data_IF_171931407891
#
_entry.id   IF_171931407891
#
_cell.length_a   1.000
_cell.length_b   1.000
_cell.length_c   1.000
_cell.angle_alpha   90.00
_cell.angle_beta   90.00
_cell.angle_gamma   90.00
#
_symmetry.space_group_name_H-M   'P 1'
#
loop_
_entity.id
_entity.type
_entity.pdbx_description
1 polymer ?
#
# COMPACT_ATOMS: atom_id res chain seq x y z
N UNK A 1 -55.25 -31.25 -7.68
CA UNK A 1 -56.37 -30.74 -9.05
C UNK A 1 -55.97 -29.13 -9.41
N UNK A 2 -55.50 -29.58 -10.93
CA UNK A 2 -55.52 -28.52 -12.08
C UNK A 2 -53.99 -27.94 -12.34
N UNK A 3 -53.36 -28.41 -12.95
CA UNK A 3 -53.16 -28.35 -14.47
C UNK A 3 -53.25 -27.20 -15.08
N UNK A 4 -51.94 -26.70 -15.68
CA UNK A 4 -50.94 -26.67 -16.89
C UNK A 4 -52.13 -25.37 -18.05
N UNK A 5 -50.94 -24.82 -17.82
CA UNK A 5 -51.24 -24.15 -19.92
C UNK A 5 -49.44 -23.78 -20.50
N UNK A 6 -49.37 -24.53 -21.24
CA UNK A 6 -47.96 -24.01 -21.99
C UNK A 6 -48.28 -23.18 -23.37
N UNK A 7 -47.77 -21.91 -23.69
CA UNK A 7 -48.31 -21.66 -24.89
C UNK A 7 -46.73 -21.06 -25.22
N UNK A 8 -46.26 -21.66 -26.63
CA UNK A 8 -45.23 -21.53 -27.55
C UNK A 8 -46.11 -20.83 -28.78
N UNK A 9 -45.51 -19.87 -29.68
CA UNK A 9 -45.73 -19.69 -31.03
C UNK A 9 -44.44 -18.50 -31.47
N UNK A 10 -44.17 -18.27 -32.50
CA UNK A 10 -43.34 -19.01 -33.42
C UNK A 10 -41.86 -18.20 -34.04
N UNK A 11 -40.82 -18.33 -34.40
CA UNK A 11 -40.14 -17.81 -35.32
C UNK A 11 -40.57 -17.24 -36.89
N UNK A 12 -40.16 -16.19 -37.24
CA UNK A 12 -40.13 -15.50 -38.41
C UNK A 12 -38.87 -15.52 -39.16
N UNK A 13 -38.36 -15.66 -39.74
CA UNK A 13 -37.19 -15.94 -40.58
C UNK A 13 -38.06 -14.91 -41.73
N UNK A 14 -37.06 -13.81 -42.41
CA UNK A 14 -37.07 -13.11 -43.87
C UNK A 14 -36.00 -12.60 -43.74
N UNK A 15 -35.44 -13.04 -44.95
CA UNK A 15 -34.05 -12.93 -46.06
C UNK A 15 -34.63 -11.84 -46.41
N UNK A 16 -33.75 -10.64 -46.82
CA UNK A 16 -33.73 -10.24 -47.99
C UNK A 16 -32.40 -10.38 -48.36
N UNK A 17 -31.63 -10.65 -49.68
CA UNK A 17 -30.79 -10.16 -50.33
C UNK A 17 -30.64 -9.09 -51.10
N UNK A 18 -29.75 -8.37 -51.54
CA UNK A 18 -29.79 -7.30 -52.95
C UNK A 18 -28.18 -6.95 -52.87
N UNK A 19 -27.27 -7.63 -53.98
CA UNK A 19 -27.02 -7.07 -55.17
C UNK A 19 -26.11 -5.84 -55.47
N UNK A 20 -25.03 -6.30 -55.17
CA UNK A 20 -24.05 -6.22 -56.35
C UNK A 20 -24.46 -4.91 -57.27
N UNK A 21 -23.69 -3.24 -57.27
CA UNK A 21 -23.48 -2.59 -58.68
C UNK A 21 -22.04 -2.26 -58.60
N UNK A 22 -21.38 -3.03 -59.94
CA UNK A 22 -20.15 -2.34 -59.98
C UNK A 22 -20.02 -1.20 -60.45
N UNK A 23 -19.39 -0.11 -60.79
CA UNK A 23 -19.28 1.20 -61.59
C UNK A 23 -17.82 1.10 -61.45
N UNK A 24 -16.94 1.03 -62.96
CA UNK A 24 -15.70 0.92 -62.68
C UNK A 24 -16.09 2.39 -63.77
N UNK A 25 -15.06 3.49 -63.41
CA UNK A 25 -14.57 4.75 -64.14
C UNK A 25 -13.16 5.18 -64.09
N UNK A 26 -12.47 5.00 -64.93
CA UNK A 26 -11.09 4.77 -65.86
C UNK A 26 -10.88 6.56 -66.14
N UNK A 27 -10.08 6.92 -65.72
CA UNK A 27 -9.52 8.19 -66.30
C UNK A 27 -8.21 8.93 -65.94
N UNK A 28 -6.99 8.48 -66.62
CA UNK A 28 -5.94 9.38 -66.79
C UNK A 28 -4.83 10.03 -66.49
N UNK A 29 -3.68 9.74 -66.46
CA UNK A 29 -2.62 10.18 -65.95
C UNK A 29 -2.17 11.40 -66.00
N UNK A 30 -2.08 11.87 -65.54
CA UNK A 30 -0.94 13.46 -65.56
C UNK A 30 0.15 13.57 -64.55
N UNK A 31 1.88 13.00 -65.62
CA UNK A 31 2.40 13.25 -64.96
C UNK A 31 3.16 14.22 -65.20
N UNK A 32 3.37 14.91 -63.58
CA UNK A 32 3.84 16.07 -63.20
C UNK A 32 4.74 16.04 -62.15
N UNK A 33 6.48 15.70 -62.90
CA UNK A 33 7.57 15.64 -62.10
C UNK A 33 8.19 16.94 -61.37
N UNK A 34 7.52 16.90 -60.17
CA UNK A 34 8.11 17.87 -59.14
C UNK A 34 9.63 17.10 -58.49
N UNK A 35 10.44 17.92 -59.17
CA UNK A 35 12.09 17.83 -58.49
C UNK A 35 11.60 18.57 -56.58
N UNK A 36 11.24 17.40 -55.73
CA UNK A 36 11.95 17.45 -54.44
C UNK A 36 13.12 17.37 -53.90
N UNK A 37 14.03 18.68 -53.55
CA UNK A 37 15.13 18.54 -52.81
C UNK A 37 15.03 18.09 -51.51
N UNK A 38 15.50 17.36 -51.64
CA UNK A 38 15.36 16.45 -50.15
C UNK A 38 16.21 17.15 -48.83
N UNK A 39 15.44 17.78 -48.05
CA UNK A 39 15.96 18.11 -46.54
C UNK A 39 16.19 17.40 -45.98
N UNK A 40 17.82 17.20 -45.51
CA UNK A 40 18.06 16.16 -44.47
C UNK A 40 17.17 16.27 -43.38
N UNK A 41 16.76 14.62 -43.19
CA UNK A 41 15.70 14.47 -42.10
C UNK A 41 16.67 14.74 -40.90
N UNK A 42 16.18 15.73 -39.72
CA UNK A 42 16.72 16.02 -38.59
C UNK A 42 16.16 14.43 -37.70
N UNK A 43 17.33 13.78 -37.39
CA UNK A 43 17.51 12.73 -36.72
C UNK A 43 16.50 13.33 -35.24
N UNK A 44 15.41 12.96 -35.33
CA UNK A 44 14.17 12.89 -33.67
C UNK A 44 15.48 12.07 -32.95
N UNK A 45 15.17 12.90 -31.60
CA UNK A 45 16.16 12.43 -30.65
C UNK A 45 15.50 11.24 -30.52
N UNK A 46 15.71 9.84 -30.36
CA UNK A 46 15.75 8.50 -29.81
C UNK A 46 14.98 8.95 -28.51
N UNK A 47 13.88 8.46 -27.43
CA UNK A 47 12.97 8.22 -26.17
C UNK A 47 13.65 8.58 -25.41
N UNK A 48 14.29 9.91 -24.68
CA UNK A 48 15.41 9.29 -23.76
C UNK A 48 15.25 8.34 -23.03
N UNK A 49 16.11 7.37 -22.44
CA UNK A 49 16.08 6.59 -21.38
C UNK A 49 16.21 7.42 -20.20
N UNK A 50 14.90 7.21 -18.99
CA UNK A 50 14.66 7.43 -18.10
C UNK A 50 15.66 8.28 -17.58
N UNK A 51 15.89 8.86 -16.82
CA UNK A 51 16.80 9.80 -15.83
C UNK A 51 17.31 8.91 -15.01
N UNK A 52 18.84 8.07 -15.40
CA UNK A 52 18.95 7.47 -13.80
C UNK A 52 19.30 8.16 -12.43
N UNK A 53 17.86 7.56 -11.78
CA UNK A 53 17.65 8.16 -10.46
C UNK A 53 18.94 8.10 -9.51
N UNK A 54 19.79 9.53 -9.77
CA UNK A 54 21.00 9.57 -8.68
C UNK A 54 20.26 9.49 -7.11
N UNK A 55 21.03 8.37 -6.79
CA UNK A 55 20.73 8.48 -5.22
C UNK A 55 21.70 9.26 -4.71
N UNK A 56 20.87 9.99 -3.47
CA UNK A 56 21.54 11.30 -3.22
C UNK A 56 23.04 10.77 -2.75
N UNK A 57 24.19 10.87 -2.43
CA UNK A 57 25.50 10.38 -2.12
C UNK A 57 25.07 10.52 -0.16
N UNK A 58 25.06 9.23 0.21
CA UNK A 58 25.13 9.05 1.67
C UNK A 58 23.92 8.46 2.19
N UNK A 59 22.67 8.26 1.16
CA UNK A 59 21.62 7.18 1.66
C UNK A 59 21.28 5.77 0.82
N UNK A 60 21.73 4.64 1.23
CA UNK A 60 21.75 3.66 0.13
C UNK A 60 20.51 2.88 0.29
N UNK A 61 19.58 3.65 0.78
CA UNK A 61 18.62 2.87 0.86
C UNK A 61 17.10 3.16 -0.12
N UNK A 62 17.56 4.50 -0.43
CA UNK A 62 17.17 5.49 -1.76
C UNK A 62 17.07 4.75 -2.67
N UNK A 63 16.15 4.22 -2.89
CA UNK A 63 16.22 3.03 -4.25
C UNK A 63 14.84 3.56 -5.33
N UNK A 64 15.34 3.09 -6.63
CA UNK A 64 14.32 2.83 -7.59
C UNK A 64 14.24 4.52 -7.90
N UNK A 65 13.64 4.65 -9.15
CA UNK A 65 13.36 6.16 -9.61
C UNK A 65 12.63 7.26 -8.68
N UNK A 66 12.70 8.42 -8.87
CA UNK A 66 12.54 9.78 -8.48
C UNK A 66 10.90 9.60 -8.20
N UNK A 67 10.36 9.44 -6.97
CA UNK A 67 8.78 9.05 -6.77
C UNK A 67 7.92 10.22 -7.65
N UNK A 68 6.58 10.02 -7.96
CA UNK A 68 5.70 10.46 -9.17
C UNK A 68 4.01 10.29 -8.10
N UNK A 69 3.48 11.08 -8.23
CA UNK A 69 1.88 10.89 -7.92
C UNK A 69 1.53 9.67 -8.59
N UNK A 70 1.58 9.36 -10.14
CA UNK A 70 1.46 8.29 -10.66
C UNK A 70 1.89 7.17 -10.26
N UNK A 71 3.29 7.19 -9.77
CA UNK A 71 3.71 6.01 -9.23
C UNK A 71 3.11 5.53 -7.87
N UNK A 72 2.96 6.19 -6.81
CA UNK A 72 2.45 5.77 -5.44
C UNK A 72 0.59 5.72 -5.57
N UNK A 73 0.20 6.01 -6.77
CA UNK A 73 -1.22 5.85 -7.18
C UNK A 73 -1.60 4.63 -7.79
N UNK A 74 0.02 3.98 -8.22
CA UNK A 74 -0.05 2.46 -9.29
C UNK A 74 -0.43 1.37 -7.58
N UNK A 75 -0.85 0.58 -8.38
CA UNK A 75 -1.44 -0.60 -7.81
C UNK A 75 0.03 -1.64 -7.64
N UNK A 76 1.04 -1.14 -8.13
CA UNK A 76 2.33 -1.80 -8.49
C UNK A 76 3.57 -0.88 -8.77
N UNK A 77 4.43 -0.99 -7.66
CA UNK A 77 6.02 -0.37 -7.32
C UNK A 77 6.78 -1.21 -8.34
N UNK A 78 8.10 -0.34 -8.25
CA UNK A 78 8.75 -0.92 -9.39
C UNK A 78 9.91 -1.76 -9.40
N UNK A 79 9.41 -2.60 -8.35
CA UNK A 79 9.95 -3.96 -8.42
C UNK A 79 9.54 -5.55 -8.22
N UNK A 80 10.32 -6.55 -8.33
CA UNK A 80 9.66 -7.33 -8.84
C UNK A 80 9.47 -8.10 -7.35
N UNK A 81 8.16 -8.94 -7.16
CA UNK A 81 8.50 -9.72 -6.10
C UNK A 81 8.05 -11.23 -6.03
N UNK A 82 7.91 -11.84 -4.88
CA UNK A 82 8.17 -13.44 -4.15
C UNK A 82 7.06 -12.90 -3.14
N UNK A 83 6.52 -14.21 -3.17
CA UNK A 83 5.85 -14.47 -1.53
C UNK A 83 6.17 -16.21 -1.14
N UNK A 84 6.01 -16.49 0.19
CA UNK A 84 6.12 -17.67 0.84
C UNK A 84 5.29 -18.00 2.30
N UNK A 85 4.73 -18.69 2.29
CA UNK A 85 3.87 -19.27 3.75
C UNK A 85 4.98 -19.40 4.44
N UNK A 86 4.12 -18.54 5.96
CA UNK A 86 5.27 -18.82 7.25
C UNK A 86 4.53 -19.88 8.09
N UNK A 87 5.12 -21.18 8.46
CA UNK A 87 4.49 -21.89 8.92
C UNK A 87 4.12 -21.29 10.58
N UNK A 88 3.34 -22.47 11.31
CA UNK A 88 3.00 -21.84 12.88
C UNK A 88 4.30 -22.25 13.56
N UNK A 89 4.23 -21.90 14.18
CA UNK A 89 5.12 -22.41 16.30
C UNK A 89 6.01 -21.17 16.42
N UNK A 90 6.24 -19.79 16.05
CA UNK A 90 7.52 -19.13 15.87
C UNK A 90 6.44 -17.82 16.87
N UNK A 91 5.25 -17.82 17.41
CA UNK A 91 5.27 -17.07 18.98
C UNK A 91 3.21 -16.36 17.88
N UNK A 92 3.33 -16.94 16.70
CA UNK A 92 2.37 -16.50 16.17
C UNK A 92 1.87 -17.67 15.31
N UNK A 93 0.37 -17.46 14.84
CA UNK A 93 -0.21 -18.70 14.28
C UNK A 93 0.21 -18.74 12.53
N UNK A 94 1.13 -18.73 12.55
CA UNK A 94 1.80 -18.60 10.69
C UNK A 94 1.42 -17.26 10.22
N UNK A 95 1.24 -17.21 8.71
CA UNK A 95 1.14 -15.97 7.93
C UNK A 95 1.73 -16.30 6.44
N UNK A 96 1.84 -15.09 5.95
CA UNK A 96 2.70 -14.92 4.36
C UNK A 96 3.66 -13.90 4.30
N UNK A 97 4.78 -14.03 4.12
CA UNK A 97 5.67 -12.91 3.46
C UNK A 97 5.99 -12.72 2.32
N UNK A 98 5.89 -11.54 1.79
CA UNK A 98 6.01 -10.74 0.29
C UNK A 98 7.19 -10.18 0.41
N UNK A 99 8.48 -10.73 -0.69
CA UNK A 99 9.64 -9.49 -0.69
C UNK A 99 10.08 -9.31 -1.87
N UNK A 100 10.83 -8.40 -2.14
CA UNK A 100 11.35 -7.86 -3.58
C UNK A 100 12.14 -9.09 -4.10
N UNK A 101 12.32 -9.49 -5.40
CA UNK A 101 13.24 -10.47 -5.62
C UNK A 101 14.66 -10.10 -6.15
N UNK A 102 15.13 -8.83 -6.04
CA UNK A 102 16.06 -7.97 -6.26
C UNK A 102 17.18 -8.41 -5.18
N UNK A 103 18.50 -9.01 -5.10
CA UNK A 103 19.45 -8.69 -4.31
C UNK A 103 20.64 -8.27 -4.40
N UNK A 104 20.45 -7.58 -5.75
CA UNK A 104 21.66 -6.54 -6.01
C UNK A 104 21.40 -5.08 -5.14
N UNK A 105 20.59 -4.96 -5.09
CA UNK A 105 19.80 -3.67 -4.10
C UNK A 105 20.42 -3.69 -2.48
N UNK A 106 21.20 -4.93 -2.40
CA UNK A 106 21.25 -5.42 -0.65
C UNK A 106 19.75 -5.89 0.41
N UNK A 107 19.66 -5.39 1.60
CA UNK A 107 19.02 -5.66 2.31
C UNK A 107 17.89 -4.59 2.54
N UNK A 108 16.36 -5.03 2.36
CA UNK A 108 15.19 -4.10 2.16
C UNK A 108 15.00 -3.77 4.29
N UNK A 109 13.82 -2.95 3.94
CA UNK A 109 13.14 -2.38 4.99
C UNK A 109 11.86 -3.33 5.48
N UNK A 110 11.11 -3.93 6.86
CA UNK A 110 10.38 -4.66 6.59
C UNK A 110 9.12 -4.16 7.54
N UNK A 111 8.07 -5.04 7.73
CA UNK A 111 6.99 -4.38 8.61
C UNK A 111 6.22 -5.72 8.47
N UNK A 112 5.89 -5.76 9.60
CA UNK A 112 4.89 -7.15 9.95
C UNK A 112 3.77 -6.55 10.18
N UNK A 113 2.22 -6.74 9.93
CA UNK A 113 0.48 -6.81 9.64
C UNK A 113 0.30 -7.44 10.48
N UNK A 114 -0.82 -7.66 11.51
CA UNK A 114 -1.36 -7.89 12.29
C UNK A 114 -2.96 -7.08 11.93
N UNK A 115 -3.81 -8.46 11.80
CA UNK A 115 -5.08 -8.39 11.38
C UNK A 115 -6.34 -7.81 12.40
N UNK A 116 -7.27 -7.26 12.53
CA UNK A 116 -7.94 -6.89 13.25
C UNK A 116 -9.01 -8.29 14.36
N UNK A 117 -10.05 -7.87 15.44
CA UNK A 117 -10.80 -8.46 16.17
C UNK A 117 -11.45 -10.17 15.38
N UNK A 118 -11.43 -11.06 15.73
CA UNK A 118 -11.79 -12.58 14.63
C UNK A 118 -11.46 -12.31 13.05
N UNK A 119 -10.00 -11.40 12.61
CA UNK A 119 -10.05 -11.20 11.38
C UNK A 119 -9.36 -12.44 11.03
N UNK A 120 -8.37 -12.95 9.95
CA UNK A 120 -7.56 -13.47 9.21
C UNK A 120 -6.89 -12.47 8.15
N UNK A 121 -5.15 -12.18 8.55
CA UNK A 121 -4.53 -11.44 7.36
C UNK A 121 -4.77 -12.06 6.02
N UNK A 122 -4.99 -13.26 5.86
CA UNK A 122 -5.37 -13.77 4.44
C UNK A 122 -6.27 -13.45 3.73
N UNK A 123 -7.48 -12.89 4.17
CA UNK A 123 -8.97 -12.75 4.04
C UNK A 123 -9.01 -11.44 4.02
N UNK A 124 -8.38 -10.04 4.43
CA UNK A 124 -8.64 -8.59 5.12
C UNK A 124 -7.52 -7.83 4.62
N UNK A 125 -6.11 -8.13 4.79
CA UNK A 125 -4.84 -7.18 4.55
C UNK A 125 -4.05 -7.97 3.76
N UNK A 126 -4.05 -8.94 3.53
CA UNK A 126 -3.51 -9.95 2.41
C UNK A 126 -2.97 -8.91 1.02
N UNK A 127 -4.22 -8.51 1.04
CA UNK A 127 -3.82 -7.41 -0.68
C UNK A 127 -2.67 -6.18 -0.54
N UNK A 128 -2.26 -6.05 1.04
CA UNK A 128 -1.09 -4.98 1.25
C UNK A 128 0.20 -5.46 1.06
N UNK A 129 0.24 -7.19 1.11
CA UNK A 129 1.41 -7.84 0.70
C UNK A 129 2.26 -7.70 -0.53
N UNK A 130 1.80 -8.04 -1.62
CA UNK A 130 2.62 -7.58 -2.85
C UNK A 130 2.64 -6.01 -3.35
N UNK A 131 1.40 -5.44 -2.94
CA UNK A 131 1.52 -4.40 -3.15
C UNK A 131 3.35 -3.52 -2.45
N UNK A 132 2.85 -3.61 -1.12
CA UNK A 132 3.96 -2.82 -0.61
C UNK A 132 5.89 -3.30 -1.15
N UNK A 133 5.09 -4.70 -0.89
CA UNK A 133 6.59 -5.55 -1.32
C UNK A 133 6.92 -4.73 -3.04
N UNK A 134 6.39 -4.27 -3.64
CA UNK A 134 6.42 -4.13 -4.68
C UNK A 134 7.47 -2.38 -5.09
N UNK A 135 7.20 -1.77 -3.86
CA UNK A 135 7.65 -1.07 -3.61
C UNK A 135 8.73 -0.77 -2.55
N UNK A 136 9.23 -2.01 -2.60
CA UNK A 136 10.66 -2.05 -1.67
C UNK A 136 10.44 -2.70 -0.17
N UNK A 137 9.71 -3.40 0.35
CA UNK A 137 9.49 -3.84 2.22
C UNK A 137 9.14 -5.13 1.41
N UNK A 138 10.02 -5.38 2.46
CA UNK A 138 9.31 -7.20 2.66
C UNK A 138 8.04 -7.05 3.74
N UNK A 139 7.39 -7.79 3.59
CA UNK A 139 5.96 -7.24 4.25
C UNK A 139 5.73 -8.86 5.07
N UNK A 140 5.54 -9.00 6.15
CA UNK A 140 5.20 -10.12 7.04
C UNK A 140 3.35 -9.87 7.36
N UNK A 141 2.53 -10.97 6.42
CA UNK A 141 1.21 -10.45 7.24
C UNK A 141 1.41 -12.09 8.37
N UNK A 142 0.64 -11.57 9.75
CA UNK A 142 0.62 -12.29 10.43
C UNK A 142 -0.90 -13.16 10.62
N UNK A 143 -1.09 -14.41 10.88
CA UNK A 143 -2.44 -15.05 11.89
C UNK A 143 -1.76 -15.06 12.95
N UNK A 144 -2.95 -14.67 13.99
CA UNK A 144 -2.61 -14.36 15.59
C UNK A 144 -3.18 -16.08 16.03
N UNK A 145 -2.48 -16.36 17.11
CA UNK A 145 -3.11 -17.71 18.13
C UNK A 145 -4.12 -17.96 18.31
N UNK A 146 -4.79 -16.67 18.43
CA UNK A 146 -6.78 -16.91 18.49
C UNK A 146 -7.11 -15.61 17.83
N UNK A 147 -8.06 -15.60 17.08
CA UNK A 147 -8.12 -14.97 16.11
C UNK A 147 -9.36 -13.62 17.64
N UNK A 148 -9.91 -14.00 18.83
CA UNK A 148 -9.94 -13.26 19.52
C UNK A 148 -9.14 -12.95 20.32
N UNK A 149 -7.21 -12.90 20.24
CA UNK A 149 -6.86 -12.17 21.10
C UNK A 149 -6.56 -10.58 21.46
N UNK A 150 -6.35 -10.17 22.18
CA UNK A 150 -6.36 -9.10 23.03
C UNK A 150 -5.25 -8.12 22.01
N UNK A 151 -5.30 -6.77 22.32
CA UNK A 151 -4.35 -6.02 21.61
C UNK A 151 -2.80 -6.18 22.16
N UNK A 152 -2.79 -6.75 23.61
CA UNK A 152 -0.95 -7.25 24.12
C UNK A 152 -0.54 -8.35 23.01
N UNK A 153 -1.59 -9.18 23.45
CA UNK A 153 -1.68 -10.34 22.70
C UNK A 153 -1.02 -10.22 21.28
N UNK A 154 -1.78 -9.76 20.10
CA UNK A 154 -1.51 -9.16 19.34
C UNK A 154 0.19 -8.20 19.25
N UNK A 155 0.44 -7.70 20.06
CA UNK A 155 1.75 -7.32 19.97
C UNK A 155 2.74 -7.90 20.53
N UNK A 156 2.55 -8.91 21.14
CA UNK A 156 3.58 -9.97 21.33
C UNK A 156 3.64 -10.84 19.70
N UNK A 157 2.66 -10.69 19.25
CA UNK A 157 2.86 -11.98 17.66
C UNK A 157 3.61 -11.02 16.94
N UNK A 158 3.04 -9.84 16.64
CA UNK A 158 3.77 -8.71 15.85
C UNK A 158 5.37 -8.88 16.05
N UNK A 159 5.86 -9.22 17.38
CA UNK A 159 7.23 -8.54 17.61
C UNK A 159 7.74 -10.24 17.48
N UNK A 160 7.26 -11.43 17.72
CA UNK A 160 7.74 -12.32 17.60
C UNK A 160 7.98 -12.39 16.03
N UNK A 161 6.89 -12.04 14.86
CA UNK A 161 6.95 -12.28 13.48
C UNK A 161 7.93 -11.76 13.35
N UNK A 162 8.54 -9.98 13.38
CA UNK A 162 9.42 -9.59 13.33
C UNK A 162 10.82 -10.09 13.88
N UNK A 163 11.14 -10.49 15.16
CA UNK A 163 11.94 -11.98 15.56
C UNK A 163 12.59 -12.48 14.86
N UNK A 164 11.14 -13.41 14.04
CA UNK A 164 11.38 -14.44 13.32
C UNK A 164 11.57 -14.09 11.79
N UNK A 165 10.98 -13.21 11.54
CA UNK A 165 11.64 -12.86 9.65
C UNK A 165 13.41 -12.10 9.65
N UNK A 166 13.56 -11.73 10.78
CA UNK A 166 15.31 -11.39 11.23
C UNK A 166 16.24 -12.53 11.50
N UNK A 167 16.06 -13.42 12.14
CA UNK A 167 16.41 -14.39 12.17
C UNK A 167 16.33 -15.78 11.72
N UNK A 168 14.77 -15.96 11.96
CA UNK A 168 14.86 -17.45 11.68
C UNK A 168 14.75 -18.34 10.04
N UNK A 169 13.81 -16.43 9.76
CA UNK A 169 13.22 -17.07 7.81
C UNK A 169 14.32 -17.12 7.10
N UNK A 170 14.17 -18.09 6.23
CA UNK A 170 14.68 -18.41 5.24
C UNK A 170 14.98 -17.17 4.28
N UNK A 171 14.50 -16.31 4.24
CA UNK A 171 14.65 -14.59 3.44
C UNK A 171 15.33 -13.61 4.50
N UNK A 172 16.02 -14.05 5.67
CA UNK A 172 16.38 -13.01 6.55
C UNK A 172 17.56 -12.49 6.21
N UNK A 173 18.61 -12.66 5.02
CA UNK A 173 19.59 -12.11 4.53
C UNK A 173 19.17 -11.07 3.80
N UNK A 174 18.08 -11.15 2.95
CA UNK A 174 16.99 -9.57 2.46
C UNK A 174 16.84 -8.69 3.46
N UNK A 175 16.19 -8.70 4.48
CA UNK A 175 16.21 -8.06 5.74
C UNK A 175 17.40 -7.44 6.67
N UNK A 176 16.65 -5.95 6.74
CA UNK A 176 17.61 -5.60 7.29
C UNK A 176 16.72 -5.24 9.34
N UNK A 177 17.35 -5.61 10.05
CA UNK A 177 17.03 -5.67 11.47
C UNK A 177 16.73 -4.73 12.05
N UNK A 178 17.49 -3.65 11.15
CA UNK A 178 17.71 -2.14 12.10
C UNK A 178 16.41 -0.98 11.25
N UNK A 179 15.64 -2.18 10.41
CA UNK A 179 15.03 -1.04 9.41
C UNK A 179 13.19 -1.77 9.56
N UNK A 180 12.96 -1.57 10.97
CA UNK A 180 11.64 -2.71 11.18
C UNK A 180 10.32 -1.98 11.20
N UNK A 181 9.09 -1.81 10.79
CA UNK A 181 7.79 -1.42 11.62
C UNK A 181 6.54 -2.13 11.76
N UNK A 182 5.74 -1.96 12.19
CA UNK A 182 4.39 -2.62 12.44
C UNK A 182 3.38 -1.93 12.01
N UNK A 183 1.80 -2.11 11.47
CA UNK A 183 1.25 -2.17 11.03
C UNK A 183 -0.16 -3.12 11.36
N UNK A 184 -1.02 -2.14 12.12
CA UNK A 184 -2.45 -3.34 12.20
C UNK A 184 -3.29 -2.70 12.01
N UNK A 185 -4.96 -3.39 11.61
CA UNK A 185 -6.09 -2.61 11.82
C UNK A 185 -7.07 -3.24 12.89
N UNK A 186 -7.78 -2.12 13.55
CA UNK A 186 -8.84 -2.03 14.53
C UNK A 186 -7.54 -2.46 15.50
N UNK A 187 -8.21 -3.84 16.66
CA UNK A 187 -8.09 -4.30 17.52
C UNK A 187 -6.07 -5.03 17.14
N UNK A 188 -5.59 -5.12 15.99
CA UNK A 188 -4.41 -5.06 15.59
C UNK A 188 -3.86 -3.94 15.45
N UNK A 189 -4.36 -3.22 14.92
CA UNK A 189 -3.94 -1.57 15.50
C UNK A 189 -3.22 -0.97 16.69
N UNK A 190 -4.41 -1.49 17.61
CA UNK A 190 -4.00 -1.20 18.97
C UNK A 190 -2.85 -2.25 19.65
N UNK A 191 -2.64 -3.45 18.82
CA UNK A 191 -2.03 -3.94 19.08
C UNK A 191 0.05 -3.87 18.56
N UNK A 192 -0.61 -3.04 17.30
CA UNK A 192 0.46 -2.35 16.69
C UNK A 192 1.26 -1.24 16.94
N UNK A 193 0.45 -0.26 18.27
CA UNK A 193 0.61 0.79 19.39
C UNK A 193 1.38 -0.03 20.40
N UNK A 194 1.32 -0.81 20.74
CA UNK A 194 1.47 -1.82 22.27
C UNK A 194 2.94 -2.05 21.51
N UNK A 195 3.19 -2.20 20.48
CA UNK A 195 4.59 -2.98 20.08
C UNK A 195 5.63 -1.69 19.84
N UNK A 196 4.72 -0.71 19.55
CA UNK A 196 5.72 0.61 19.03
C UNK A 196 5.92 1.36 20.88
N UNK A 197 4.93 1.29 21.67
CA UNK A 197 5.71 1.50 22.53
C UNK A 197 6.64 0.24 23.15
N UNK A 198 6.37 -0.91 23.22
CA UNK A 198 7.43 -1.90 23.77
C UNK A 198 8.94 -2.15 22.85
N UNK A 199 8.96 -1.78 21.31
CA UNK A 199 9.87 -1.48 21.20
C UNK A 199 10.26 -0.10 20.23
N UNK A 200 11.17 1.05 20.93
CA UNK A 200 11.16 2.08 20.37
C UNK A 200 12.17 2.02 19.56
N UNK A 201 13.21 1.28 18.92
CA UNK A 201 14.04 1.22 17.90
C UNK A 201 13.34 0.74 16.55
N UNK A 202 11.58 0.44 16.64
CA UNK A 202 10.85 0.31 15.58
C UNK A 202 10.95 2.17 14.44
N UNK A 203 11.31 1.48 13.19
CA UNK A 203 11.87 3.03 12.24
C UNK A 203 10.15 3.64 12.39
N UNK A 204 8.69 3.17 12.52
CA UNK A 204 7.57 3.18 12.03
C UNK A 204 6.51 2.74 12.41
N UNK A 205 5.26 2.94 12.42
CA UNK A 205 3.65 2.28 12.90
C UNK A 205 3.11 2.92 12.33
N UNK A 206 1.82 1.98 11.92
CA UNK A 206 0.91 2.85 11.21
C UNK A 206 -0.17 2.19 11.74
N UNK A 207 -1.59 2.91 12.68
CA UNK A 207 -2.66 2.06 12.84
C UNK A 207 -3.82 2.41 12.04
N UNK A 208 -4.41 1.20 11.19
CA UNK A 208 -5.41 1.27 10.60
C UNK A 208 -7.20 1.60 11.44
N UNK A 209 -7.33 2.52 11.82
CA UNK A 209 -8.52 2.51 12.40
C UNK A 209 -8.22 1.74 14.02
N UNK A 210 -7.29 2.21 15.02
CA UNK A 210 -6.53 1.46 15.61
C UNK A 210 -7.34 1.67 16.81
N UNK A 211 -7.82 0.45 17.61
CA UNK A 211 -8.48 0.62 18.78
C UNK A 211 -9.35 -0.73 19.33
N UNK A 212 -9.67 -0.80 20.62
CA UNK A 212 -10.46 -1.67 20.88
C UNK A 212 -11.52 -0.69 22.05
N UNK A 213 -12.57 -0.15 21.79
CA UNK A 213 -12.59 1.02 22.45
C UNK A 213 -13.79 0.16 23.88
N UNK A 214 -13.26 1.14 25.01
CA UNK A 214 -13.42 0.37 25.97
C UNK A 214 -12.06 0.07 27.33
N UNK A 215 -10.97 0.17 26.49
CA UNK A 215 -9.57 -0.98 26.89
C UNK A 215 -8.60 0.09 27.44
N UNK A 216 -9.06 1.34 27.47
CA UNK A 216 -8.16 2.78 27.92
C UNK A 216 -6.80 2.85 27.08
N UNK A 217 -6.79 2.30 25.71
CA UNK A 217 -5.97 2.65 25.22
C UNK A 217 -5.35 3.82 24.58
N UNK A 218 -3.81 4.44 25.19
CA UNK A 218 -3.09 5.30 25.12
C UNK A 218 -1.81 5.30 24.01
N UNK A 219 -1.36 6.65 23.72
CA UNK A 219 -0.17 6.42 23.10
C UNK A 219 1.11 7.63 23.50
N UNK A 220 0.60 7.60 24.78
CA UNK A 220 1.37 8.67 25.49
C UNK A 220 2.71 8.54 26.14
N UNK A 221 3.60 7.31 25.96
CA UNK A 221 4.84 6.95 25.67
C UNK A 221 5.20 6.33 24.68
N UNK A 222 4.76 6.40 23.22
CA UNK A 222 5.11 5.97 22.02
C UNK A 222 6.04 6.92 21.58
N UNK A 223 7.39 6.52 20.93
CA UNK A 223 8.48 7.41 20.50
C UNK A 223 8.46 7.27 19.15
N UNK A 224 7.89 6.03 18.47
CA UNK A 224 7.97 5.60 17.27
C UNK A 224 7.10 6.57 16.26
N UNK A 225 7.90 6.91 15.12
CA UNK A 225 7.20 7.41 13.81
C UNK A 225 5.62 6.62 13.46
N UNK A 226 5.01 7.52 13.86
CA UNK A 226 3.58 6.95 13.92
C UNK A 226 2.51 7.50 12.76
N UNK A 227 2.17 6.88 12.05
CA UNK A 227 0.54 7.05 11.07
C UNK A 227 -0.77 6.67 11.75
N UNK A 228 -1.82 7.47 11.43
CA UNK A 228 -2.97 6.99 11.93
C UNK A 228 -3.77 7.40 11.08
N UNK A 229 -4.65 6.28 10.37
CA UNK A 229 -5.21 6.51 9.38
C UNK A 229 -6.87 5.96 10.30
N UNK A 230 -7.55 6.79 9.78
CA UNK A 230 -9.40 6.69 10.41
C UNK A 230 -10.56 6.82 9.58
N UNK A 231 -11.71 6.31 9.55
CA UNK A 231 -12.71 6.46 8.67
C UNK A 231 -13.68 7.49 9.03
N UNK A 232 -14.15 8.33 8.19
CA UNK A 232 -15.15 9.20 8.43
C UNK A 232 -16.05 8.59 9.18
N UNK A 233 -16.94 7.74 8.95
CA UNK A 233 -18.15 6.84 9.27
C UNK A 233 -17.89 5.71 9.78
N UNK A 234 -17.03 5.63 10.08
CA UNK A 234 -16.51 4.23 11.01
C UNK A 234 -17.30 4.31 12.65
N UNK A 235 -18.45 3.33 12.99
CA UNK A 235 -18.83 3.33 13.83
C UNK A 235 -18.43 2.24 14.81
N UNK A 236 -17.19 1.41 14.94
CA UNK A 236 -16.74 0.76 15.50
C UNK A 236 -15.21 1.44 16.22
N UNK A 237 -14.55 2.00 15.76
CA UNK A 237 -13.47 2.90 16.15
C UNK A 237 -14.15 4.62 15.60
N UNK A 238 -14.75 5.19 16.18
CA UNK A 238 -15.25 6.27 16.01
C UNK A 238 -14.51 7.53 15.87
N UNK A 239 -14.47 8.59 15.00
CA UNK A 239 -13.78 9.33 14.76
C UNK A 239 -13.71 10.36 16.16
N UNK A 240 -14.46 10.39 16.59
CA UNK A 240 -13.94 10.67 18.27
C UNK A 240 -13.11 10.26 19.25
N UNK A 241 -13.30 9.24 18.98
CA UNK A 241 -12.69 8.42 19.78
C UNK A 241 -10.87 8.33 19.14
N UNK A 242 -10.98 7.97 18.10
CA UNK A 242 -9.62 8.01 17.38
C UNK A 242 -8.59 9.61 17.41
N UNK A 243 -9.73 10.51 17.44
CA UNK A 243 -8.92 11.90 17.93
C UNK A 243 -8.67 12.02 19.13
N UNK A 244 -9.34 11.51 19.93
CA UNK A 244 -9.27 11.43 20.88
C UNK A 244 -7.84 10.65 21.52
N UNK A 245 -7.87 9.31 21.09
CA UNK A 245 -6.43 8.63 21.09
C UNK A 245 -5.00 9.33 20.63
N UNK A 246 -5.00 9.83 19.27
CA UNK A 246 -4.80 10.51 18.60
C UNK A 246 -3.61 11.59 19.54
N UNK A 247 -4.73 12.20 20.28
CA UNK A 247 -4.43 13.21 21.01
C UNK A 247 -3.46 12.87 22.21
N UNK A 248 -3.31 11.91 22.73
CA UNK A 248 -2.38 11.10 23.55
C UNK A 248 -1.11 11.10 23.44
N UNK A 249 -1.22 11.02 21.98
CA UNK A 249 0.61 11.15 21.22
C UNK A 249 1.31 12.23 21.45
N UNK A 250 2.68 12.16 21.89
CA UNK A 250 3.48 13.08 22.31
C UNK A 250 3.69 14.35 21.14
N UNK A 251 3.93 15.40 21.99
CA UNK A 251 4.25 16.66 20.46
C UNK A 251 5.55 16.20 19.90
N UNK A 252 6.67 15.43 20.52
CA UNK A 252 7.80 15.47 20.10
C UNK A 252 8.04 14.22 19.12
N UNK A 253 6.88 13.21 19.01
CA UNK A 253 6.96 12.09 17.97
C UNK A 253 6.19 12.43 16.76
N UNK A 254 7.23 11.94 15.76
CA UNK A 254 6.94 12.55 14.51
C UNK A 254 5.36 11.86 14.12
N UNK A 255 4.38 12.11 13.73
CA UNK A 255 3.29 11.61 13.34
C UNK A 255 2.48 12.47 12.46
N UNK A 256 1.39 11.57 11.58
CA UNK A 256 0.55 11.82 10.84
C UNK A 256 -1.50 11.16 11.23
N UNK A 257 -1.98 12.32 11.19
CA UNK A 257 -3.25 11.79 10.98
C UNK A 257 -4.22 11.88 9.95
N UNK A 258 -4.74 10.81 9.42
CA UNK A 258 -5.52 11.01 8.09
C UNK A 258 -6.96 10.51 8.72
N UNK A 259 -8.32 11.32 8.66
CA UNK A 259 -9.01 10.55 8.38
C UNK A 259 -10.10 10.67 7.14
N UNK A 260 -10.38 9.10 5.80
CA UNK A 260 -10.54 8.94 4.92
C UNK A 260 -12.29 9.24 4.95
N UNK A 261 -12.75 10.24 3.94
CA UNK A 261 -13.99 10.59 3.58
C UNK A 261 -14.78 9.61 3.18
N UNK A 262 -15.89 9.52 4.31
CA UNK A 262 -17.07 8.18 3.95
C UNK A 262 -16.48 6.69 4.59
N UNK A 263 -14.88 6.81 4.70
CA UNK A 263 -14.95 5.27 4.83
C UNK A 263 -15.08 5.00 6.31
N UNK A 264 -15.70 3.89 6.30
CA UNK A 264 -16.16 2.70 7.44
C UNK A 264 -15.34 1.96 8.19
N UNK A 265 -15.46 1.34 9.31
CA UNK A 265 -14.07 0.48 10.11
C UNK A 265 -14.04 -0.68 8.69
N UNK A 266 -14.86 -0.83 8.17
CA UNK A 266 -14.31 -2.32 7.00
C UNK A 266 -13.81 -1.48 5.53
N UNK A 267 -13.31 0.26 5.47
CA UNK A 267 -12.82 0.25 4.53
C UNK A 267 -11.40 -0.07 3.78
N UNK A 268 -10.28 -0.59 4.66
CA UNK A 268 -9.32 -1.39 4.98
C UNK A 268 -9.04 -2.78 4.67
N UNK A 269 -10.25 -3.31 4.56
CA UNK A 269 -10.38 -4.80 3.80
C UNK A 269 -10.08 -5.20 2.41
N UNK A 270 -10.33 -3.83 1.71
CA UNK A 270 -9.84 -3.79 0.69
C UNK A 270 -9.35 -3.32 -0.14
N UNK A 271 -8.71 -3.47 -1.23
CA UNK A 271 -7.67 -3.18 -2.40
C UNK A 271 -8.21 -1.41 -3.06
N UNK A 272 -7.35 -0.30 -1.97
CA UNK A 272 -7.46 1.01 -2.28
C UNK A 272 -6.61 1.46 -2.38
N UNK A 273 -6.25 2.81 -3.18
CA UNK A 273 -5.06 3.38 -3.42
C UNK A 273 -5.14 4.99 -2.50
N UNK A 274 -6.06 5.26 -1.72
CA UNK A 274 -6.04 6.45 -0.84
C UNK A 274 -5.89 6.06 0.45
N UNK A 275 -5.06 4.40 0.68
CA UNK A 275 -4.59 4.35 1.97
C UNK A 275 -3.16 3.88 1.67
N UNK A 276 -2.55 3.58 0.51
CA UNK A 276 -1.38 3.35 -0.25
C UNK A 276 -0.83 4.58 -0.39
N UNK A 277 -1.14 5.82 -0.43
CA UNK A 277 -1.25 7.05 -0.92
C UNK A 277 -0.43 7.75 0.29
N UNK A 278 -0.68 6.91 1.57
CA UNK A 278 -0.71 7.28 2.61
C UNK A 278 0.90 6.42 3.34
N UNK A 279 0.29 5.23 3.49
CA UNK A 279 1.27 4.39 3.49
C UNK A 279 2.54 4.40 2.82
N UNK A 280 2.37 4.21 1.44
CA UNK A 280 4.15 4.38 0.75
C UNK A 280 4.76 5.22 1.29
N UNK A 281 4.39 6.27 1.43
CA UNK A 281 5.16 7.36 1.60
C UNK A 281 5.69 7.47 3.24
N UNK A 282 4.60 7.10 3.86
CA UNK A 282 5.20 7.27 5.19
C UNK A 282 6.15 6.10 5.78
N UNK A 283 6.29 4.42 4.82
CA UNK A 283 7.35 4.34 5.15
C UNK A 283 8.49 4.20 4.18
N UNK A 284 8.36 4.71 3.04
CA UNK A 284 10.50 5.17 2.36
C UNK A 284 10.48 6.11 3.04
N UNK A 285 10.12 7.23 3.93
CA UNK A 285 10.79 8.33 4.77
C UNK A 285 11.26 7.63 6.10
N UNK A 286 10.35 6.52 6.48
CA UNK A 286 11.39 6.46 8.02
C UNK A 286 11.51 4.85 7.95
N UNK A 287 11.10 4.02 7.03
CA UNK A 287 11.81 2.72 6.80
C UNK A 287 13.10 3.15 5.70
N UNK A 288 13.22 3.82 4.98
CA UNK A 288 14.12 3.89 3.85
C UNK A 288 15.02 5.28 3.96
N UNK A 289 14.66 6.24 5.26
CA UNK A 289 15.04 7.40 5.00
C UNK A 289 15.52 8.31 3.89
N UNK A 290 13.43 7.90 2.87
CA UNK A 290 13.92 8.51 1.64
C UNK A 290 12.72 9.48 1.42
N UNK A 291 13.79 10.44 2.11
CA UNK A 291 12.82 12.17 2.14
C UNK A 291 12.48 12.76 0.61
N UNK A 292 12.88 12.06 -0.33
CA UNK A 292 11.98 12.23 -1.86
C UNK A 292 10.19 12.14 -1.46
N UNK A 293 9.67 11.16 -0.72
CA UNK A 293 8.55 10.64 -0.79
C UNK A 293 7.63 12.07 0.21
N UNK A 294 8.42 12.74 0.81
CA UNK A 294 7.76 13.49 1.71
C UNK A 294 6.80 14.47 0.79
N UNK A 295 7.01 15.47 -0.17
CA UNK A 295 6.26 15.55 -1.09
C UNK A 295 5.00 15.29 -1.46
N UNK A 296 4.65 14.27 -0.86
CA UNK A 296 3.53 13.29 -0.73
C UNK A 296 2.29 13.39 0.49
N UNK A 297 3.15 14.30 1.56
CA UNK A 297 2.45 14.11 2.75
C UNK A 297 2.89 15.87 3.33
N UNK A 298 3.99 15.94 3.05
CA UNK A 298 3.87 17.66 3.35
C UNK A 298 4.15 18.82 2.48
N UNK A 299 4.14 19.87 3.02
CA UNK A 299 2.84 20.24 4.01
C UNK A 299 1.46 19.86 4.11
N UNK A 300 0.74 19.49 3.22
CA UNK A 300 -0.40 19.30 2.45
C UNK A 300 -0.01 17.71 1.89
N UNK A 301 -1.61 17.13 1.60
CA UNK A 301 -1.92 16.10 0.40
C UNK A 301 -1.99 16.86 -1.00
N UNK A 302 -1.02 16.03 -1.47
CA UNK A 302 -0.96 16.98 -3.29
C UNK A 302 -3.02 16.54 -4.29
N UNK A 303 -3.36 15.22 -3.25
CA UNK A 303 -4.97 15.18 -3.64
C UNK A 303 -5.65 14.85 -2.77
N UNK A 304 -6.05 15.72 -1.25
CA UNK A 304 -6.77 15.54 -0.36
C UNK A 304 -8.12 15.44 -0.95
N UNK A 305 -8.80 15.22 -1.59
CA UNK A 305 -10.30 14.98 -2.34
C UNK A 305 -10.98 13.93 -1.24
N UNK A 306 -10.07 12.65 -0.92
CA UNK A 306 -10.80 11.65 -0.41
C UNK A 306 -9.93 11.71 1.05
N UNK A 307 -9.96 12.61 1.27
CA UNK A 307 -9.29 13.16 2.90
C UNK A 307 -10.26 14.57 3.29
N UNK A 308 -11.07 13.67 4.57
CA UNK A 308 -11.47 15.27 5.16
C UNK A 308 -11.17 15.34 6.56
N UNK A 309 -10.06 15.12 7.10
CA UNK A 309 -9.05 15.22 7.94
C UNK A 309 -7.81 15.24 7.46
N UNK A 310 -7.06 16.01 7.86
CA UNK A 310 -5.31 15.87 7.68
C UNK A 310 -4.60 16.58 8.87
N UNK A 311 -3.70 15.59 9.24
CA UNK A 311 -2.99 16.57 10.42
C UNK A 311 -1.58 15.76 10.33
N UNK A 312 -0.46 16.38 9.44
CA UNK A 312 0.49 16.53 9.78
C UNK A 312 1.45 17.04 10.22
N UNK A 313 2.72 16.22 11.13
CA UNK A 313 3.85 17.16 12.21
C UNK A 313 4.77 17.24 11.08
N UNK A 314 4.84 18.19 10.45
CA UNK A 314 5.91 18.39 9.09
C UNK A 314 7.08 19.42 9.81
N UNK A 315 8.36 19.51 9.09
CA UNK A 315 8.86 18.26 8.54
C UNK A 315 9.11 17.04 8.77
N UNK A 316 9.06 16.07 8.35
CA UNK A 316 9.68 14.81 8.65
C UNK A 316 10.89 14.33 8.96
N UNK A 317 11.39 14.26 9.82
CA UNK A 317 13.08 13.80 10.10
C UNK A 317 13.33 12.72 10.64
N UNK A 318 13.82 11.80 9.88
CA UNK A 318 13.86 10.03 9.64
C UNK A 318 15.11 9.73 10.67
N UNK A 319 15.02 9.09 11.63
CA UNK A 319 16.36 9.04 12.74
C UNK A 319 17.08 7.83 11.95
N UNK A 320 18.36 8.36 11.50
CA UNK A 320 19.52 6.98 11.10
C UNK A 320 19.65 6.10 11.79
#
# INVERSE_FOLDING_TARGET
MLKAAISACPLNLRTRSARILLSALAATVALVAMLFTALPASAQPAPGAAPASHATPGNPYQRGPNPTLAMIEATHGPFATAQMSVPTGHGFNGGTVYYPTDTSLGTWGALAIVPGYTALFRNEEAWMGPWLSSFGFVVLGIETNSRTDNADARATELLAGLTWLTTQSPIRNRVDPHRLSVLGHSAGGAGAIIAAERQPSLKAMVGLAPGFPGNGLSMATDKVPTLVVGGQKDTAVTPTYLAGLYATLPASTQSAFAQIAGATHLYYLHPNNVEMKLLIPWLKIFLDNDTRYEQFLCPSLPDPSTISIYHPKCPYVPSH
#
